data_IF_230681009291
#
_entry.id   IF_230681009291
#
_cell.length_a   1.000
_cell.length_b   1.000
_cell.length_c   1.000
_cell.angle_alpha   90.00
_cell.angle_beta   90.00
_cell.angle_gamma   90.00
#
_symmetry.space_group_name_H-M   'P 1'
#
loop_
_entity.id
_entity.type
_entity.pdbx_description
1 polymer ?
#
# COMPACT_ATOMS: atom_id res chain seq x y z
N UNK A 1 -2.80 27.91 20.43
CA UNK A 1 -3.47 27.08 18.82
C UNK A 1 -1.73 26.81 18.46
N UNK A 2 -1.40 27.23 17.94
CA UNK A 2 0.02 27.11 17.19
C UNK A 2 0.57 26.08 18.38
N UNK A 3 1.09 25.99 19.24
CA UNK A 3 1.30 25.31 20.39
C UNK A 3 0.92 24.03 21.07
N UNK A 4 -0.42 24.37 20.67
CA UNK A 4 -1.19 22.88 21.06
C UNK A 4 -1.05 21.98 19.68
N UNK A 5 -0.89 22.41 18.45
CA UNK A 5 -0.80 22.01 17.36
C UNK A 5 0.41 21.07 17.31
N UNK A 6 1.81 21.27 17.85
CA UNK A 6 3.20 21.03 18.03
C UNK A 6 3.37 20.12 18.81
N UNK A 7 2.25 20.52 19.99
CA UNK A 7 2.56 19.29 21.06
C UNK A 7 1.46 17.95 20.93
N UNK A 8 0.19 17.81 19.92
CA UNK A 8 -0.42 16.68 19.10
C UNK A 8 0.49 16.18 18.19
N UNK A 9 1.34 17.31 17.41
CA UNK A 9 2.05 16.47 16.37
C UNK A 9 3.46 15.60 16.92
N UNK A 10 4.02 16.03 17.98
CA UNK A 10 4.59 15.67 18.83
C UNK A 10 4.06 14.48 19.70
N UNK A 11 2.83 14.10 20.16
CA UNK A 11 2.35 12.99 20.85
C UNK A 11 2.01 12.04 19.67
N UNK A 12 1.69 12.30 18.72
CA UNK A 12 1.53 11.68 17.63
C UNK A 12 2.63 10.63 17.33
N UNK A 13 3.84 11.33 17.98
CA UNK A 13 4.99 10.73 17.07
C UNK A 13 5.69 9.42 18.22
N UNK A 14 5.37 10.22 19.58
CA UNK A 14 6.05 9.52 20.51
C UNK A 14 5.23 8.30 21.40
N UNK A 15 3.95 8.04 20.27
CA UNK A 15 3.21 6.77 20.91
C UNK A 15 2.32 6.74 22.38
N UNK A 16 2.21 7.84 22.52
CA UNK A 16 1.25 8.11 23.37
C UNK A 16 0.10 6.69 23.65
N UNK A 17 -0.16 6.19 24.30
CA UNK A 17 -1.48 4.61 24.53
C UNK A 17 -2.69 6.02 24.53
N UNK A 18 -3.54 5.94 23.92
CA UNK A 18 -5.09 6.24 23.44
C UNK A 18 -6.49 5.89 23.40
N UNK A 19 -7.19 5.54 23.98
CA UNK A 19 -8.68 5.15 23.86
C UNK A 19 -9.07 5.99 22.62
N UNK A 20 -8.78 5.39 21.45
CA UNK A 20 -9.72 6.16 20.35
C UNK A 20 -11.08 5.83 20.36
N UNK A 21 -12.07 5.28 20.57
CA UNK A 21 -12.95 5.19 21.78
C UNK A 21 -13.91 6.48 22.36
N UNK A 22 -13.13 6.97 22.96
CA UNK A 22 -13.19 8.26 23.83
C UNK A 22 -12.35 9.65 23.43
N UNK A 23 -12.91 10.66 23.68
CA UNK A 23 -12.36 12.28 23.64
C UNK A 23 -12.64 12.88 22.13
N UNK A 24 -11.66 13.57 21.64
CA UNK A 24 -12.03 14.18 20.65
C UNK A 24 -11.55 13.58 19.46
N UNK A 25 -12.44 13.32 18.15
CA UNK A 25 -12.40 12.30 17.08
C UNK A 25 -11.62 13.25 16.21
N UNK A 26 -11.36 14.37 15.85
CA UNK A 26 -9.94 15.03 15.81
C UNK A 26 -9.26 14.52 16.14
N UNK A 27 -8.76 14.26 17.54
CA UNK A 27 -7.43 13.95 17.87
C UNK A 27 -6.76 13.07 17.65
N UNK A 28 -8.13 11.80 17.96
CA UNK A 28 -7.89 10.49 17.70
C UNK A 28 -7.16 10.68 16.15
N UNK A 29 -7.69 11.20 15.23
CA UNK A 29 -7.33 10.98 14.26
C UNK A 29 -5.94 11.74 13.40
N UNK A 30 -5.69 12.79 14.32
CA UNK A 30 -4.36 12.97 14.05
C UNK A 30 -3.12 12.04 14.64
N UNK A 31 -3.79 11.48 15.93
CA UNK A 31 -2.43 10.72 16.74
C UNK A 31 -2.97 9.07 15.72
N UNK A 32 -3.76 8.89 14.68
CA UNK A 32 -3.36 7.95 13.93
C UNK A 32 -2.82 8.24 12.82
N UNK A 33 -3.49 9.18 11.83
CA UNK A 33 -2.98 9.54 10.69
C UNK A 33 -1.41 9.79 10.50
N UNK A 34 -0.86 10.95 11.19
CA UNK A 34 0.36 11.30 11.34
C UNK A 34 1.27 10.11 11.02
N UNK A 35 1.39 9.11 11.72
CA UNK A 35 2.40 8.43 11.87
C UNK A 35 2.32 7.33 10.79
N UNK A 36 0.46 7.11 10.33
CA UNK A 36 0.49 6.17 9.31
C UNK A 36 0.54 7.00 8.09
N UNK A 37 0.37 8.18 7.86
CA UNK A 37 1.39 8.98 6.68
C UNK A 37 3.30 9.12 6.82
N UNK A 38 3.48 9.01 7.74
CA UNK A 38 4.65 8.56 8.22
C UNK A 38 5.31 7.58 7.31
N UNK A 39 4.65 6.73 8.19
CA UNK A 39 5.00 5.20 7.39
C UNK A 39 5.00 5.03 5.84
N UNK A 40 3.94 6.03 5.19
CA UNK A 40 3.89 5.50 3.73
C UNK A 40 4.76 6.23 3.02
N UNK A 41 4.97 7.07 4.07
CA UNK A 41 6.05 8.54 2.75
C UNK A 41 7.02 7.80 3.18
N UNK A 42 7.66 7.28 4.19
CA UNK A 42 8.87 6.05 4.05
C UNK A 42 9.02 4.90 2.79
N UNK A 43 8.39 4.47 2.37
CA UNK A 43 7.17 3.01 1.54
C UNK A 43 8.13 4.07 0.20
N UNK A 44 7.92 4.99 -0.23
CA UNK A 44 7.78 5.94 -1.17
C UNK A 44 9.33 6.51 -1.52
N UNK A 45 9.98 6.44 -0.01
CA UNK A 45 11.43 6.90 -0.28
C UNK A 45 11.92 5.97 -0.56
N UNK A 46 12.01 4.42 0.18
CA UNK A 46 12.31 3.19 0.23
C UNK A 46 12.54 2.92 -1.49
N UNK A 47 11.31 3.15 -2.33
CA UNK A 47 11.37 2.43 -3.65
C UNK A 47 12.42 3.72 -4.44
N UNK A 48 12.14 5.06 -4.17
CA UNK A 48 13.51 5.71 -4.71
C UNK A 48 14.78 5.62 -4.65
N UNK A 49 14.99 5.10 -3.24
CA UNK A 49 16.54 5.17 -2.98
C UNK A 49 16.77 3.48 -3.68
N UNK A 50 15.89 2.53 -3.68
CA UNK A 50 16.54 0.59 -4.31
C UNK A 50 16.65 1.22 -5.68
N UNK A 51 15.45 2.08 -6.22
CA UNK A 51 15.94 2.14 -8.09
C UNK A 51 17.19 2.98 -8.08
N UNK A 52 17.50 3.83 -7.60
CA UNK A 52 18.89 4.73 -7.60
C UNK A 52 19.83 3.96 -7.37
N UNK A 53 20.11 3.12 -6.40
CA UNK A 53 21.31 2.13 -6.48
C UNK A 53 21.36 0.86 -7.28
N UNK A 54 19.99 0.47 -7.60
CA UNK A 54 20.21 -0.43 -8.77
C UNK A 54 20.66 0.19 -9.79
N UNK A 55 20.32 1.04 -10.35
CA UNK A 55 20.32 1.71 -11.62
C UNK A 55 22.03 1.72 -12.21
N UNK A 56 22.76 2.05 -10.91
CA UNK A 56 24.01 2.48 -11.12
C UNK A 56 24.76 1.06 -11.81
N UNK A 57 24.10 -0.22 -11.46
CA UNK A 57 24.78 -1.73 -11.45
C UNK A 57 24.57 -2.11 -13.33
N UNK A 58 23.43 -1.55 -13.87
CA UNK A 58 24.14 -1.71 -14.98
C UNK A 58 22.37 -1.76 -15.74
N UNK A 59 22.11 -1.76 -16.87
CA UNK A 59 20.84 -1.10 -17.48
C UNK A 59 20.22 -3.48 -17.66
N UNK A 60 21.19 -4.47 -18.09
CA UNK A 60 20.47 -5.65 -17.25
C UNK A 60 19.67 -5.60 -16.10
N UNK A 61 20.71 -5.29 -15.27
CA UNK A 61 20.20 -5.33 -13.44
C UNK A 61 18.98 -4.71 -13.47
N UNK A 62 18.54 -3.21 -14.07
CA UNK A 62 17.21 -2.47 -13.82
C UNK A 62 16.31 -3.56 -14.62
N UNK A 63 16.62 -3.75 -16.23
CA UNK A 63 15.97 -4.82 -16.17
C UNK A 63 15.24 -5.79 -15.62
N UNK A 64 15.98 -6.81 -15.00
CA UNK A 64 15.98 -7.77 -14.04
C UNK A 64 15.11 -6.98 -12.91
N UNK A 65 15.52 -6.05 -12.09
CA UNK A 65 14.78 -6.15 -11.24
C UNK A 65 13.02 -5.32 -11.58
N UNK A 66 12.95 -4.38 -12.53
CA UNK A 66 11.75 -4.22 -13.02
C UNK A 66 11.23 -5.14 -13.03
N UNK A 67 11.26 -6.42 -13.58
CA UNK A 67 10.59 -7.91 -14.14
C UNK A 67 10.03 -7.90 -12.97
N UNK A 68 10.83 -8.73 -12.34
CA UNK A 68 10.79 -8.98 -10.40
C UNK A 68 10.30 -7.79 -10.03
N UNK A 69 10.21 -6.99 -9.94
CA UNK A 69 8.98 -5.82 -9.44
C UNK A 69 7.47 -5.95 -10.13
N UNK A 70 7.17 -6.32 -11.28
CA UNK A 70 6.02 -6.59 -11.83
C UNK A 70 5.62 -7.86 -10.78
N UNK A 71 6.40 -9.25 -11.19
CA UNK A 71 5.74 -10.02 -10.25
C UNK A 71 5.18 -9.89 -8.38
N UNK A 72 5.92 -9.33 -7.86
CA UNK A 72 6.17 -9.15 -6.79
C UNK A 72 4.97 -8.08 -6.34
N UNK A 73 4.79 -7.42 -7.23
CA UNK A 73 3.72 -6.46 -7.28
C UNK A 73 2.15 -7.44 -6.80
N UNK A 74 2.20 -8.64 -7.60
CA UNK A 74 0.90 -9.41 -7.30
C UNK A 74 1.45 -9.63 -5.55
N UNK A 75 2.43 -10.24 -4.87
CA UNK A 75 2.25 -10.79 -3.72
C UNK A 75 2.51 -9.69 -2.75
N UNK A 76 2.91 -8.46 -2.98
CA UNK A 76 2.66 -7.44 -2.32
C UNK A 76 0.69 -7.11 -2.40
N UNK A 77 0.44 -7.40 -3.45
CA UNK A 77 -1.52 -7.05 -3.77
C UNK A 77 -2.18 -8.01 -2.34
N UNK A 78 -1.56 -9.56 -2.82
CA UNK A 78 -2.22 -10.52 -1.59
C UNK A 78 -1.43 -10.16 -0.33
N UNK A 79 -0.23 -9.35 0.12
CA UNK A 79 0.33 -9.44 1.34
C UNK A 79 -0.56 -8.09 2.08
N UNK A 80 -1.15 -7.21 1.20
CA UNK A 80 -1.65 -6.03 1.65
C UNK A 80 -3.73 -6.13 1.71
N UNK A 81 -3.52 -7.19 0.90
CA UNK A 81 -5.07 -7.94 0.62
C UNK A 81 -5.21 -8.47 2.65
N UNK A 82 -4.15 -9.30 2.70
CA UNK A 82 -3.80 -10.51 3.73
C UNK A 82 -4.30 -9.52 5.08
N UNK A 83 -3.41 -8.08 5.35
CA UNK A 83 -3.38 -7.73 6.02
C UNK A 83 -4.71 -6.36 6.28
N UNK A 84 -5.71 -6.58 5.81
CA UNK A 84 -6.71 -5.59 5.98
C UNK A 84 -7.57 -6.84 6.88
N UNK A 85 -7.90 -8.20 7.06
CA UNK A 85 -8.13 -8.27 7.91
C UNK A 85 -7.90 -8.27 9.31
N UNK A 86 -6.76 -8.93 10.05
CA UNK A 86 -6.63 -8.84 11.28
C UNK A 86 -6.51 -7.10 11.65
N UNK A 87 -6.57 -6.10 10.77
CA UNK A 87 -6.21 -4.77 10.89
C UNK A 87 -8.30 -4.40 11.39
N UNK A 88 -9.09 -5.35 10.18
CA UNK A 88 -10.54 -4.90 10.94
C UNK A 88 -10.65 -5.53 11.94
N UNK A 89 -10.27 -6.79 12.24
CA UNK A 89 -10.85 -7.69 13.05
C UNK A 89 -9.89 -7.38 14.70
N UNK A 90 -8.75 -6.93 14.71
CA UNK A 90 -8.28 -6.30 15.99
C UNK A 90 -8.36 -5.40 16.41
N UNK A 91 -9.07 -4.18 14.95
CA UNK A 91 -10.03 -2.62 15.69
C UNK A 91 -11.08 -3.21 16.14
N UNK A 92 -11.90 -4.01 15.80
CA UNK A 92 -12.92 -4.64 16.61
C UNK A 92 -13.15 -5.09 17.72
N UNK A 93 -12.28 -6.41 18.28
CA UNK A 93 -11.69 -6.69 19.49
C UNK A 93 -11.20 -5.66 20.60
N UNK A 94 -10.45 -4.74 20.09
CA UNK A 94 -9.71 -3.61 20.48
C UNK A 94 -10.95 -2.63 21.19
N UNK A 95 -11.72 -2.27 20.25
CA UNK A 95 -13.29 -1.59 20.50
C UNK A 95 -14.11 -1.78 21.30
N UNK A 96 -14.49 -3.70 21.49
CA UNK A 96 -14.86 -4.50 22.30
C UNK A 96 -14.26 -4.37 23.87
N UNK A 97 -12.82 -3.41 23.42
CA UNK A 97 -12.33 -3.87 25.08
C UNK A 97 -11.94 -5.62 25.42
N UNK A 98 -12.21 -6.01 24.35
CA UNK A 98 -11.26 -7.86 24.59
C UNK A 98 -9.81 -8.02 23.78
N UNK A 99 -8.93 -7.79 24.05
CA UNK A 99 -7.21 -7.91 23.59
C UNK A 99 -6.96 -9.25 23.01
N UNK A 100 -7.75 -9.98 24.24
CA UNK A 100 -7.12 -11.51 24.03
C UNK A 100 -8.41 -12.61 22.84
N UNK A 101 -9.21 -11.73 22.19
CA UNK A 101 -9.78 -12.00 21.23
C UNK A 101 -8.97 -11.38 19.77
N UNK A 102 -8.38 -10.25 19.94
CA UNK A 102 -7.20 -9.66 19.33
C UNK A 102 -6.24 -10.03 19.21
N UNK A 103 -5.55 -10.65 20.10
CA UNK A 103 -4.79 -11.76 20.17
C UNK A 103 -4.49 -12.66 19.61
N UNK A 104 -5.51 -13.70 20.00
CA UNK A 104 -6.00 -14.65 19.17
C UNK A 104 -6.30 -14.44 17.50
N UNK A 105 -7.34 -13.79 16.84
CA UNK A 105 -7.18 -12.91 15.41
C UNK A 105 -5.93 -13.22 14.73
N UNK A 106 -4.76 -12.56 15.88
CA UNK A 106 -3.51 -11.94 15.17
C UNK A 106 -2.44 -13.08 15.04
N UNK A 107 -2.41 -13.77 15.93
CA UNK A 107 -1.86 -15.01 15.77
C UNK A 107 -2.15 -16.40 14.46
N UNK A 108 -3.85 -15.93 14.45
CA UNK A 108 -4.04 -17.04 13.46
C UNK A 108 -3.71 -16.28 12.21
N UNK A 109 -3.95 -14.91 12.02
CA UNK A 109 -3.55 -14.24 10.61
C UNK A 109 -2.04 -14.29 10.50
N UNK A 110 -1.02 -14.27 11.39
CA UNK A 110 0.33 -14.38 10.99
C UNK A 110 0.59 -15.58 10.21
N UNK A 111 -0.52 -16.67 11.30
CA UNK A 111 -0.06 -18.59 10.74
C UNK A 111 -1.01 -18.42 9.22
N UNK A 112 -1.95 -18.14 8.62
CA UNK A 112 -2.51 -17.74 7.27
C UNK A 112 -1.48 -17.19 6.45
N UNK A 113 -0.61 -16.08 7.05
CA UNK A 113 0.13 -15.67 5.94
C UNK A 113 1.66 -16.52 6.03
N UNK A 114 1.94 -16.83 6.71
CA UNK A 114 3.29 -17.95 6.90
C UNK A 114 3.06 -19.06 5.29
N UNK A 115 1.23 -19.84 5.74
CA UNK A 115 1.18 -20.80 4.83
C UNK A 115 1.29 -20.24 3.35
N UNK A 116 0.44 -18.70 3.42
CA UNK A 116 0.18 -18.30 1.93
C UNK A 116 1.36 -18.08 1.58
N UNK A 117 2.49 -17.59 2.12
CA UNK A 117 3.90 -17.26 1.77
C UNK A 117 4.62 -17.97 1.34
N UNK A 118 4.64 -19.60 1.81
CA UNK A 118 4.69 -20.84 1.31
C UNK A 118 4.29 -21.39 0.00
N UNK A 119 3.51 -21.38 -0.28
CA UNK A 119 2.63 -21.74 -1.38
C UNK A 119 3.27 -20.81 -2.25
N UNK A 120 4.07 -19.85 -2.33
CA UNK A 120 4.36 -18.44 -3.17
C UNK A 120 5.91 -18.92 -3.71
N UNK A 121 6.65 -18.86 -2.15
CA UNK A 121 7.71 -19.18 -2.27
C UNK A 121 8.65 -20.41 -3.06
N UNK A 122 7.63 -21.47 -2.79
CA UNK A 122 8.19 -22.50 -3.35
C UNK A 122 8.32 -22.57 -5.13
N UNK A 123 7.02 -21.77 -5.63
CA UNK A 123 7.27 -22.21 -7.34
C UNK A 123 7.97 -21.02 -7.53
N UNK A 124 7.43 -19.91 -6.51
CA UNK A 124 8.63 -18.84 -7.27
C UNK A 124 9.98 -18.94 -7.23
N UNK A 125 10.59 -19.92 -6.19
CA UNK A 125 12.19 -20.21 -6.26
C UNK A 125 12.30 -20.75 -7.17
N UNK A 126 12.00 -22.26 -7.30
CA UNK A 126 12.18 -23.11 -8.79
C UNK A 126 11.78 -22.71 -9.81
N UNK A 127 10.63 -22.04 -9.93
CA UNK A 127 10.07 -21.18 -11.45
C UNK A 127 11.09 -20.39 -11.82
N UNK A 128 11.93 -19.70 -10.88
CA UNK A 128 12.40 -18.20 -10.98
C UNK A 128 13.06 -17.85 -12.57
N UNK A 129 13.32 -18.24 -12.99
CA UNK A 129 14.06 -18.29 -14.31
C UNK A 129 13.06 -18.44 -15.56
N UNK A 130 12.42 -19.67 -15.47
CA UNK A 130 11.06 -19.75 -16.57
C UNK A 130 10.11 -18.63 -16.55
N UNK A 131 9.56 -18.07 -14.97
CA UNK A 131 9.00 -16.64 -15.06
C UNK A 131 9.73 -15.40 -15.62
N UNK A 132 10.93 -14.61 -15.09
CA UNK A 132 11.36 -13.96 -15.96
C UNK A 132 11.77 -14.47 -17.57
N UNK A 133 11.64 -15.51 -18.25
CA UNK A 133 11.79 -15.86 -19.65
C UNK A 133 9.69 -15.83 -19.90
N UNK A 134 9.38 -16.31 -19.31
CA UNK A 134 7.62 -15.34 -19.12
C UNK A 134 7.44 -14.26 -19.63
N UNK A 135 8.30 -13.28 -18.70
CA UNK A 135 8.39 -11.79 -18.90
C UNK A 135 8.82 -11.22 -19.73
N UNK A 136 9.30 -12.21 -21.03
CA UNK A 136 9.90 -11.52 -21.67
C UNK A 136 11.94 -11.19 -21.64
N UNK A 137 12.52 -11.46 -20.58
CA UNK A 137 13.38 -11.43 -20.17
C UNK A 137 14.60 -12.26 -21.48
N UNK A 138 15.61 -11.13 -21.75
CA UNK A 138 16.69 -11.80 -22.10
C UNK A 138 17.22 -12.64 -21.71
N UNK A 139 18.14 -13.77 -22.44
CA UNK A 139 18.76 -14.79 -21.58
C UNK A 139 19.85 -14.32 -21.03
N UNK A 140 20.58 -13.09 -21.13
CA UNK A 140 21.87 -12.52 -20.43
C UNK A 140 20.59 -11.64 -19.24
N UNK A 141 19.69 -11.35 -19.48
CA UNK A 141 18.71 -10.75 -17.99
C UNK A 141 18.70 -12.09 -17.38
N UNK A 142 18.47 -13.55 -17.55
CA UNK A 142 17.86 -13.99 -16.89
C UNK A 142 19.05 -14.59 -16.31
N UNK A 143 20.48 -15.08 -16.60
CA UNK A 143 21.85 -15.67 -16.51
C UNK A 143 22.42 -14.40 -15.10
N UNK A 144 21.54 -13.39 -15.14
CA UNK A 144 22.14 -12.00 -14.16
C UNK A 144 20.65 -11.91 -12.80
N UNK A 145 19.90 -12.21 -13.47
CA UNK A 145 18.94 -11.69 -12.63
C UNK A 145 17.79 -13.25 -12.20
N UNK A 146 18.27 -14.26 -12.58
CA UNK A 146 17.80 -15.29 -11.54
C UNK A 146 17.90 -15.51 -10.11
N UNK A 147 19.21 -15.54 -9.42
CA UNK A 147 19.46 -15.27 -8.27
C UNK A 147 18.60 -13.79 -7.12
N UNK A 148 18.44 -13.00 -7.65
CA UNK A 148 18.05 -11.31 -7.35
C UNK A 148 16.65 -11.96 -6.77
N UNK A 149 15.91 -12.53 -8.50
CA UNK A 149 14.54 -13.43 -8.33
C UNK A 149 14.16 -14.49 -7.18
N UNK A 150 15.19 -15.29 -7.24
CA UNK A 150 14.81 -16.33 -5.84
C UNK A 150 15.22 -15.97 -5.13
N UNK A 151 15.73 -14.90 -4.66
CA UNK A 151 15.64 -14.45 -3.08
C UNK A 151 14.72 -13.90 -2.42
N UNK A 152 14.43 -12.41 -3.66
CA UNK A 152 13.08 -12.29 -3.35
C UNK A 152 11.74 -12.71 -3.25
N UNK A 153 11.79 -14.16 -3.75
CA UNK A 153 10.61 -15.33 -3.73
C UNK A 153 10.64 -15.94 -2.44
N UNK A 154 12.26 -16.39 -2.32
CA UNK A 154 12.54 -17.46 -1.13
C UNK A 154 11.83 -16.38 0.21
N UNK A 155 12.46 -14.89 0.06
CA UNK A 155 12.44 -14.48 1.24
C UNK A 155 10.92 -13.30 1.28
N UNK A 156 9.70 -13.93 0.61
CA UNK A 156 8.24 -13.31 0.59
C UNK A 156 7.76 -13.46 1.31
N UNK A 157 7.83 -13.90 2.95
CA UNK A 157 7.54 -14.49 3.94
C UNK A 157 7.58 -13.07 4.90
N UNK A 158 9.07 -12.91 4.41
CA UNK A 158 9.43 -11.57 5.29
C UNK A 158 8.52 -9.98 5.15
N UNK A 159 8.39 -9.83 3.46
CA UNK A 159 7.22 -8.67 3.40
C UNK A 159 5.70 -9.53 3.99
N UNK A 160 4.87 -10.93 3.61
CA UNK A 160 3.97 -11.00 4.44
C UNK A 160 3.58 -10.80 5.43
N UNK A 161 4.61 -10.99 6.33
CA UNK A 161 4.91 -10.92 8.03
C UNK A 161 4.71 -9.28 8.74
N UNK A 162 6.05 -8.42 7.35
CA UNK A 162 5.66 -7.14 7.55
C UNK A 162 4.07 -6.79 7.32
N UNK A 163 3.54 -6.80 6.17
CA UNK A 163 2.23 -5.89 5.90
C UNK A 163 1.13 -6.18 7.15
N UNK A 164 1.39 -7.95 7.18
CA UNK A 164 0.11 -8.33 7.95
C UNK A 164 0.01 -7.98 9.73
N UNK A 165 1.80 -8.07 10.20
CA UNK A 165 1.81 -7.49 11.71
C UNK A 165 1.44 -5.75 11.28
N UNK A 166 1.95 -4.98 10.81
CA UNK A 166 1.41 -3.90 10.63
C UNK A 166 0.37 -3.87 10.49
N UNK A 167 -0.89 -4.35 9.57
CA UNK A 167 -1.81 -4.35 10.27
C UNK A 167 -2.74 -4.75 11.12
N UNK A 168 -2.27 -5.89 12.07
CA UNK A 168 -2.41 -5.68 13.28
C UNK A 168 -1.78 -4.58 14.35
N UNK A 169 -1.06 -4.02 14.56
CA UNK A 169 -0.52 -2.97 15.18
C UNK A 169 -1.12 -1.77 14.53
N UNK A 170 -1.61 -1.43 13.60
CA UNK A 170 -2.77 -0.50 12.92
C UNK A 170 -3.92 -0.58 13.53
N UNK A 171 -4.43 -1.96 13.64
CA UNK A 171 -5.99 -2.18 14.29
C UNK A 171 -5.92 -2.06 15.30
N UNK A 172 -4.79 -2.34 16.27
CA UNK A 172 -4.60 -1.81 17.84
C UNK A 172 -4.96 -0.56 17.91
N UNK A 173 -4.61 0.51 17.03
CA UNK A 173 -4.25 1.72 17.35
C UNK A 173 -3.25 1.98 17.93
N UNK A 174 -2.43 1.02 17.42
CA UNK A 174 -0.15 1.44 17.65
C UNK A 174 0.19 1.78 16.50
N UNK A 175 -0.15 2.51 15.81
CA UNK A 175 -0.19 3.00 14.27
C UNK A 175 1.72 4.05 14.40
N UNK A 176 2.62 4.64 15.54
CA UNK A 176 3.67 4.51 16.21
C UNK A 176 4.35 3.76 15.63
N UNK A 177 4.26 2.72 16.21
CA UNK A 177 5.08 0.72 16.23
C UNK A 177 5.35 0.75 14.61
N UNK A 178 4.08 0.73 14.03
CA UNK A 178 4.12 0.35 12.57
C UNK A 178 4.44 1.70 11.87
N UNK A 179 4.92 2.86 12.21
CA UNK A 179 5.79 3.64 11.65
C UNK A 179 7.40 3.03 11.82
N UNK A 180 7.70 3.29 13.32
CA UNK A 180 8.85 2.83 13.52
C UNK A 180 9.53 1.81 13.17
N UNK A 181 8.62 0.46 12.90
CA UNK A 181 9.28 -0.44 12.17
C UNK A 181 9.55 -1.03 10.66
N UNK A 182 8.47 0.50 9.71
CA UNK A 182 9.07 0.32 9.03
C UNK A 182 9.95 1.82 8.66
N UNK A 183 10.17 2.60 9.35
CA UNK A 183 11.41 3.37 9.45
C UNK A 183 12.73 2.50 9.51
N UNK A 184 12.79 1.76 10.32
CA UNK A 184 14.16 0.71 10.96
C UNK A 184 14.27 0.24 9.60
N UNK A 185 13.25 -1.01 9.01
CA UNK A 185 13.71 -1.70 7.86
C UNK A 185 13.70 -0.75 6.81
N UNK A 186 12.97 0.10 6.30
CA UNK A 186 13.68 0.95 4.96
C UNK A 186 14.89 1.69 5.52
N UNK A 187 15.27 1.93 6.74
CA UNK A 187 16.70 2.75 6.82
C UNK A 187 17.71 1.85 7.06
N UNK A 188 17.60 0.17 7.49
CA UNK A 188 18.69 -0.89 7.14
C UNK A 188 18.96 -0.73 6.04
N UNK A 189 17.86 -1.02 4.97
CA UNK A 189 18.29 -1.71 3.79
C UNK A 189 18.73 -0.20 3.31
N UNK A 190 18.28 1.27 3.08
CA UNK A 190 19.32 2.10 2.36
C UNK A 190 20.91 2.12 2.51
N UNK A 191 20.96 1.47 4.01
CA UNK A 191 22.45 1.51 4.15
C UNK A 191 22.96 0.28 3.54
N UNK A 192 22.50 -0.59 3.81
CA UNK A 192 22.89 -2.18 3.27
C UNK A 192 22.74 -2.43 1.72
N UNK A 193 21.70 -1.71 1.21
CA UNK A 193 21.92 -1.13 -0.57
C UNK A 193 23.43 -0.83 -0.95
N UNK A 194 24.09 0.15 -0.93
CA UNK A 194 25.41 0.42 -1.31
C UNK A 194 26.28 -0.65 -0.93
N UNK A 195 26.35 -0.82 0.43
CA UNK A 195 27.39 -1.59 0.95
C UNK A 195 27.25 -3.52 0.18
N UNK A 196 26.11 -4.13 -0.25
CA UNK A 196 25.87 -4.81 -1.08
C UNK A 196 26.15 -5.01 -2.29
N UNK A 197 25.29 -3.91 -3.12
CA UNK A 197 25.54 -4.17 -4.27
C UNK A 197 27.31 -3.45 -4.89
N UNK A 198 27.25 -2.77 -4.29
CA UNK A 198 29.26 -2.54 -4.67
C UNK A 198 29.84 -2.89 -4.13
N UNK A 199 29.61 -3.43 -2.89
CA UNK A 199 30.77 -4.13 -2.05
C UNK A 199 31.59 -2.79 -1.08
N UNK A 200 31.80 -3.24 0.03
CA UNK A 200 33.11 -2.78 1.10
C UNK A 200 33.96 -3.31 1.78
N UNK A 201 35.10 -2.84 0.97
CA UNK A 201 36.20 -3.30 2.21
C UNK A 201 36.31 -4.71 1.67
N UNK A 202 36.40 -5.65 2.79
CA UNK A 202 35.65 -7.37 2.87
C UNK A 202 34.71 -7.93 2.40
N UNK A 203 33.47 -7.14 2.26
CA UNK A 203 31.93 -7.40 1.59
C UNK A 203 32.27 -7.37 -0.18
N UNK A 204 32.20 -8.77 -0.40
CA UNK A 204 32.16 -8.45 -2.02
C UNK A 204 30.57 -7.75 -2.70
N UNK A 205 30.95 -6.88 -3.57
CA UNK A 205 29.92 -6.81 -4.10
C UNK A 205 28.74 -7.70 -4.82
N UNK A 206 27.92 -7.99 -4.64
CA UNK A 206 27.24 -8.67 -5.07
C UNK A 206 26.32 -8.56 -6.03
N UNK A 207 26.54 -7.04 -6.75
CA UNK A 207 25.38 -6.43 -8.09
C UNK A 207 23.85 -6.21 -7.45
N UNK A 208 23.56 -7.37 -8.34
CA UNK A 208 21.82 -6.95 -8.52
C UNK A 208 21.13 -7.77 -6.86
N UNK A 209 21.42 -8.91 -6.86
CA UNK A 209 21.32 -10.09 -5.82
C UNK A 209 21.93 -9.62 -4.36
N UNK A 210 22.75 -8.44 -4.33
CA UNK A 210 23.05 -7.23 -3.50
C UNK A 210 22.36 -6.45 -2.97
N UNK A 211 21.24 -6.12 -3.54
CA UNK A 211 19.71 -5.29 -3.35
C UNK A 211 18.49 -6.31 -2.88
N UNK A 212 18.44 -7.61 -3.15
CA UNK A 212 17.44 -8.34 -2.50
C UNK A 212 18.13 -8.65 -1.62
N UNK A 213 19.20 -8.95 -0.83
CA UNK A 213 19.88 -9.28 -0.07
C UNK A 213 19.58 -8.45 1.19
N UNK A 214 19.90 -6.61 0.86
CA UNK A 214 19.69 -5.71 1.02
C UNK A 214 18.06 -5.36 1.97
N UNK A 215 17.28 -5.93 0.57
CA UNK A 215 15.97 -5.56 1.36
C UNK A 215 15.44 -6.47 2.22
N UNK A 216 15.82 -7.88 2.00
CA UNK A 216 15.61 -9.14 2.86
C UNK A 216 15.63 -8.69 4.30
N UNK A 217 17.20 -8.50 4.53
CA UNK A 217 17.59 -7.81 6.17
C UNK A 217 16.93 -7.24 6.60
N UNK A 218 16.73 -5.75 5.85
CA UNK A 218 16.39 -4.62 6.12
C UNK A 218 14.57 -5.30 6.49
N UNK A 219 13.77 -5.75 6.02
CA UNK A 219 12.36 -5.85 5.96
C UNK A 219 12.57 -7.38 6.95
N UNK A 220 13.40 -8.01 6.74
CA UNK A 220 13.31 -8.82 8.25
C UNK A 220 14.04 -8.74 9.43
N UNK A 221 14.61 -7.15 9.43
CA UNK A 221 14.77 -6.93 10.87
C UNK A 221 13.55 -6.30 11.61
N UNK A 222 12.69 -5.86 10.60
CA UNK A 222 11.51 -4.63 11.06
C UNK A 222 10.55 -6.12 11.31
N UNK A 223 10.55 -7.15 10.90
CA UNK A 223 9.79 -8.37 11.18
C UNK A 223 10.28 -8.89 12.36
N UNK A 224 11.41 -8.73 12.93
CA UNK A 224 11.72 -9.34 14.05
C UNK A 224 11.49 -8.76 14.98
N UNK A 225 11.72 -7.29 15.28
CA UNK A 225 11.22 -6.26 15.67
C UNK A 225 9.86 -6.42 15.83
N UNK A 226 9.05 -6.39 15.25
CA UNK A 226 7.24 -6.71 15.20
C UNK A 226 7.30 -7.52 16.38
N UNK A 227 7.97 -8.88 15.84
CA UNK A 227 7.34 -9.81 16.73
C UNK A 227 8.34 -9.93 17.82
N UNK A 228 9.03 -9.04 18.38
CA UNK A 228 9.59 -9.00 19.84
C UNK A 228 8.63 -7.75 20.62
N UNK A 229 7.77 -6.37 19.81
CA UNK A 229 6.87 -6.06 20.47
C UNK A 229 5.52 -7.02 20.68
N UNK A 230 5.30 -7.70 19.93
CA UNK A 230 4.24 -8.69 20.11
C UNK A 230 4.16 -9.96 21.54
N UNK A 231 5.62 -10.41 21.44
CA UNK A 231 5.49 -11.62 22.54
C UNK A 231 5.81 -11.04 23.46
N UNK A 232 6.06 -9.83 23.81
CA UNK A 232 6.17 -9.32 25.44
C UNK A 232 4.95 -8.46 25.28
N UNK A 233 5.09 -7.56 27.06
CA UNK A 233 4.28 -6.47 27.76
C UNK A 233 4.37 -5.35 26.62
N UNK A 234 5.00 -5.04 25.18
CA UNK A 234 5.17 -3.38 24.85
C UNK A 234 3.89 -3.49 23.99
N UNK A 235 2.74 -4.27 23.62
CA UNK A 235 1.80 -4.20 22.79
C UNK A 235 0.29 -4.33 23.50
N UNK A 236 -0.61 -4.30 23.28
CA UNK A 236 -2.05 -4.34 23.40
C UNK A 236 -2.23 -5.66 23.08
N UNK A 237 -2.00 -6.06 21.77
CA UNK A 237 -2.15 -7.27 21.27
C UNK A 237 -0.79 -8.18 21.71
N UNK A 238 -1.20 -8.89 22.37
CA UNK A 238 0.14 -10.04 22.61
C UNK A 238 0.42 -11.37 22.68
N UNK A 239 1.03 -12.05 21.56
CA UNK A 239 1.24 -13.18 21.40
C UNK A 239 1.70 -14.54 22.21
N UNK A 240 2.31 -14.29 23.74
CA UNK A 240 2.43 -14.95 24.28
C UNK A 240 1.79 -15.95 25.10
N UNK A 241 0.09 -15.71 25.09
CA UNK A 241 -0.89 -16.70 25.56
C UNK A 241 -0.95 -18.20 24.86
N UNK A 242 -1.02 -18.84 25.62
CA UNK A 242 -1.14 -20.00 25.10
C UNK A 242 -2.13 -20.49 23.76
N UNK A 243 -3.76 -20.03 24.23
CA UNK A 243 -4.37 -20.19 23.38
C UNK A 243 -4.01 -19.50 21.85
N UNK A 244 -2.92 -18.95 21.77
CA UNK A 244 -2.97 -17.53 20.44
C UNK A 244 -2.43 -18.39 19.09
N UNK A 245 -1.38 -19.70 19.56
CA UNK A 245 -1.25 -20.22 18.35
C UNK A 245 -2.42 -21.53 18.22
N UNK A 246 -3.37 -21.94 18.71
CA UNK A 246 -3.81 -23.18 18.44
C UNK A 246 -4.62 -22.92 17.66
N UNK A 247 -4.89 -23.58 16.13
CA UNK A 247 -5.37 -23.41 14.93
C UNK A 247 -7.21 -23.29 15.77
N UNK A 248 -7.49 -22.19 15.11
CA UNK A 248 -8.88 -21.72 15.20
C UNK A 248 -9.64 -21.95 14.08
N UNK A 249 -10.10 -22.77 13.87
CA UNK A 249 -10.67 -23.24 12.35
C UNK A 249 -11.73 -22.15 11.82
N UNK A 250 -12.79 -21.88 12.64
CA UNK A 250 -13.93 -20.42 12.72
C UNK A 250 -13.44 -19.31 12.65
N UNK A 251 -11.82 -19.14 13.47
CA UNK A 251 -11.18 -17.42 13.36
C UNK A 251 -10.29 -17.37 11.96
N UNK A 252 -9.37 -19.13 11.53
CA UNK A 252 -9.04 -18.81 10.34
C UNK A 252 -9.94 -18.54 8.82
N UNK A 253 -11.58 -19.05 8.67
CA UNK A 253 -11.92 -19.04 7.35
C UNK A 253 -12.53 -17.31 7.43
N UNK A 254 -12.94 -16.98 8.27
CA UNK A 254 -12.90 -15.45 8.82
C UNK A 254 -11.86 -14.23 8.12
N UNK A 255 -10.38 -14.72 8.69
CA UNK A 255 -9.54 -14.01 8.23
C UNK A 255 -9.21 -14.41 6.61
N UNK A 256 -9.42 -15.62 6.46
CA UNK A 256 -8.90 -16.15 5.24
C UNK A 256 -10.34 -15.50 3.53
N UNK A 257 -11.70 -15.25 4.63
CA UNK A 257 -12.47 -14.81 3.61
C UNK A 257 -12.36 -13.05 3.31
N UNK A 258 -12.27 -12.53 4.40
CA UNK A 258 -11.63 -10.85 4.19
C UNK A 258 -10.63 -10.89 3.58
N UNK A 259 -9.76 -11.60 3.83
CA UNK A 259 -8.02 -11.49 3.23
C UNK A 259 -8.22 -11.67 1.68
N UNK A 260 -8.58 -12.66 1.15
CA UNK A 260 -9.21 -12.89 -0.17
C UNK A 260 -9.57 -12.11 -0.73
N UNK A 261 -11.17 -11.67 -0.18
CA UNK A 261 -11.56 -10.40 -1.02
C UNK A 261 -10.62 -9.31 -1.07
N UNK A 262 -10.15 -8.73 0.20
CA UNK A 262 -8.89 -7.90 0.18
C UNK A 262 -7.73 -7.92 -0.97
N UNK A 263 -7.32 -9.10 -1.00
CA UNK A 263 -6.02 -9.56 -2.15
C UNK A 263 -6.52 -9.51 -3.28
N UNK A 264 -8.01 -9.92 -3.66
CA UNK A 264 -8.66 -9.66 -4.98
C UNK A 264 -9.17 -8.06 -5.26
N UNK A 265 -9.25 -7.41 -4.24
CA UNK A 265 -9.68 -5.88 -4.04
C UNK A 265 -8.78 -4.73 -4.80
N UNK A 266 -6.83 -5.40 -3.83
CA UNK A 266 -5.90 -5.03 -4.58
C UNK A 266 -5.54 -5.86 -6.27
N UNK A 267 -5.51 -6.96 -6.22
CA UNK A 267 -5.51 -7.04 -7.81
C UNK A 267 -5.85 -7.15 -8.70
N UNK A 268 -7.63 -6.75 -8.76
CA UNK A 268 -8.06 -5.78 -9.36
C UNK A 268 -7.81 -4.06 -10.06
N UNK A 269 -6.68 -3.92 -8.96
CA UNK A 269 -6.50 -2.22 -9.41
C UNK A 269 -4.93 -2.42 -10.06
N UNK A 270 -4.16 -3.57 -9.36
CA UNK A 270 -2.87 -3.82 -9.50
C UNK A 270 -3.07 -4.23 -11.31
N UNK A 271 -4.30 -4.84 -11.73
CA UNK A 271 -4.32 -5.64 -12.87
C UNK A 271 -4.73 -4.71 -14.08
N UNK A 272 -5.34 -3.63 -13.30
CA UNK A 272 -6.50 -2.47 -14.07
C UNK A 272 -4.87 -1.54 -14.63
N UNK A 273 -4.30 -1.12 -13.77
CA UNK A 273 -3.02 -0.60 -14.89
C UNK A 273 -2.28 -1.48 -15.81
N UNK A 274 -2.19 -2.31 -15.76
CA UNK A 274 -1.18 -3.32 -16.52
C UNK A 274 -2.19 -3.20 -17.64
N UNK A 275 -3.22 -3.21 -18.23
CA UNK A 275 -4.07 -3.33 -19.56
C UNK A 275 -4.30 -1.78 -19.89
N UNK A 276 -4.33 -0.43 -18.67
CA UNK A 276 -3.87 1.07 -19.31
C UNK A 276 -2.74 1.19 -19.45
N UNK A 277 -1.67 0.31 -19.38
CA UNK A 277 -0.34 0.59 -19.35
C UNK A 277 -0.16 0.43 -20.72
N UNK A 278 -1.09 -1.27 -21.04
CA UNK A 278 -0.51 -1.35 -22.35
C UNK A 278 -1.34 -0.98 -23.60
N UNK A 279 -2.49 0.05 -22.95
CA UNK A 279 -3.19 1.01 -24.24
C UNK A 279 -2.08 1.93 -24.22
N UNK A 280 -1.11 2.76 -23.37
CA UNK A 280 -0.66 3.90 -23.72
C UNK A 280 0.54 3.37 -24.45
N UNK A 281 1.24 2.52 -24.34
CA UNK A 281 2.51 1.33 -25.25
C UNK A 281 2.24 1.85 -26.67
N UNK A 282 0.55 1.32 -26.74
CA UNK A 282 0.06 1.47 -28.52
C UNK A 282 0.61 3.07 -29.47
N UNK A 283 0.59 3.78 -28.32
CA UNK A 283 0.87 5.60 -28.59
C UNK A 283 2.49 5.61 -28.70
N UNK A 284 3.09 4.88 -28.33
CA UNK A 284 4.73 4.85 -28.65
C UNK A 284 5.06 5.52 -27.57
N UNK A 285 7.08 4.82 -27.53
CA UNK A 285 7.48 5.01 -26.59
C UNK A 285 7.50 5.96 -25.59
N UNK A 286 7.59 7.61 -26.12
CA UNK A 286 7.21 8.59 -25.41
C UNK A 286 6.38 8.55 -25.17
N UNK A 287 5.33 8.32 -25.27
CA UNK A 287 4.36 8.33 -24.28
C UNK A 287 4.14 7.88 -22.83
N UNK A 288 4.88 6.21 -23.06
CA UNK A 288 5.35 5.36 -22.15
C UNK A 288 5.69 6.37 -21.31
N UNK A 289 7.03 6.53 -21.35
CA UNK A 289 8.05 7.38 -20.62
C UNK A 289 7.35 8.51 -19.75
N UNK A 290 6.67 9.51 -20.76
CA UNK A 290 5.54 10.69 -20.37
C UNK A 290 4.68 10.02 -18.89
N UNK A 291 4.04 9.01 -19.24
CA UNK A 291 2.61 8.78 -18.49
C UNK A 291 3.58 7.82 -17.34
N UNK A 292 4.51 7.12 -17.38
CA UNK A 292 5.19 7.00 -16.06
C UNK A 292 6.18 7.44 -14.88
N UNK A 293 6.12 8.92 -15.42
CA UNK A 293 6.80 9.71 -14.61
C UNK A 293 5.79 10.38 -14.20
N UNK A 294 4.39 10.71 -14.99
CA UNK A 294 3.57 11.62 -14.25
C UNK A 294 2.72 10.11 -12.77
N UNK A 295 2.86 8.90 -13.57
CA UNK A 295 1.57 7.99 -12.18
C UNK A 295 3.14 7.79 -11.15
N UNK A 296 4.49 8.11 -11.19
CA UNK A 296 5.40 7.78 -10.34
C UNK A 296 6.06 8.86 -9.59
N UNK A 297 5.04 10.44 -9.72
CA UNK A 297 4.91 11.65 -8.85
C UNK A 297 3.74 11.36 -8.39
N UNK A 298 2.14 10.96 -9.30
CA UNK A 298 0.93 10.56 -8.27
C UNK A 298 1.38 9.61 -6.93
N UNK A 299 1.59 8.82 -7.65
CA UNK A 299 1.54 7.84 -6.76
C UNK A 299 2.67 8.20 -5.16
N UNK A 300 3.76 8.70 -5.56
CA UNK A 300 4.76 9.44 -4.45
C UNK A 300 3.68 10.16 -3.61
N UNK A 301 2.67 11.29 -3.70
CA UNK A 301 1.69 12.02 -2.99
C UNK A 301 0.71 11.49 -2.52
N UNK A 302 -0.05 10.28 -2.80
CA UNK A 302 -0.88 9.17 -2.68
C UNK A 302 -0.49 8.57 -1.47
N UNK A 303 0.59 7.92 -1.75
CA UNK A 303 0.71 6.56 -0.50
C UNK A 303 0.55 7.28 0.86
N UNK A 304 0.82 8.68 1.41
CA UNK A 304 0.70 9.52 2.69
C UNK A 304 -0.82 9.39 2.59
N UNK A 305 -1.54 9.90 1.45
CA UNK A 305 -3.20 10.13 1.27
C UNK A 305 -3.54 7.96 2.07
N UNK A 306 -3.04 7.35 1.10
CA UNK A 306 -3.43 6.00 1.97
C UNK A 306 -3.38 6.09 3.40
N UNK A 307 -2.19 6.22 4.20
CA UNK A 307 -1.74 6.52 5.57
C UNK A 307 -3.01 7.21 6.49
N UNK A 308 -3.76 8.11 5.56
CA UNK A 308 -4.87 8.70 6.58
C UNK A 308 -6.35 8.25 5.88
N UNK A 309 -6.07 7.39 5.08
CA UNK A 309 -6.94 6.35 4.84
C UNK A 309 -6.93 4.67 5.65
N UNK A 310 -5.90 4.55 5.99
CA UNK A 310 -5.89 3.40 6.70
C UNK A 310 -6.06 4.09 8.06
N UNK A 311 -5.92 4.96 8.50
CA UNK A 311 -5.95 5.67 9.82
C UNK A 311 -8.18 5.95 9.96
N UNK A 312 -8.47 6.21 8.89
CA UNK A 312 -10.17 5.77 9.08
C UNK A 312 -10.59 4.41 8.90
N UNK A 313 -10.02 3.64 8.82
CA UNK A 313 -10.16 2.48 8.81
C UNK A 313 -10.38 1.61 10.53
N UNK A 314 -8.73 2.11 11.04
CA UNK A 314 -8.62 1.65 12.28
C UNK A 314 -9.63 2.67 13.03
N UNK A 315 -9.83 3.21 13.04
CA UNK A 315 -11.06 4.56 13.57
C UNK A 315 -12.56 3.95 13.70
N UNK A 316 -12.75 3.50 12.77
CA UNK A 316 -14.35 2.84 12.30
C UNK A 316 -14.17 1.40 12.70
N UNK A 317 -13.21 0.67 12.60
CA UNK A 317 -13.04 -0.63 12.95
C UNK A 317 -13.32 -0.69 14.92
N UNK A 318 -12.22 0.33 15.43
CA UNK A 318 -12.88 0.65 16.87
C UNK A 318 -13.58 0.99 17.22
N UNK A 319 -14.29 2.11 16.69
CA UNK A 319 -15.60 2.37 17.25
C UNK A 319 -16.77 1.68 17.30
N UNK A 320 -16.82 0.67 15.78
CA UNK A 320 -17.97 -0.14 15.50
C UNK A 320 -17.71 -0.85 16.59
N UNK A 321 -16.79 -1.41 16.99
CA UNK A 321 -16.45 -2.94 18.42
C UNK A 321 -17.04 -2.25 19.84
N UNK A 322 -16.44 -0.63 19.97
CA UNK A 322 -17.25 -0.04 20.85
C UNK A 322 -19.09 -0.29 20.85
N UNK A 323 -19.83 -0.59 19.59
CA UNK A 323 -20.89 -0.16 19.43
C UNK A 323 -21.42 1.97 19.20
N UNK A 324 -20.27 2.27 18.79
CA UNK A 324 -20.79 3.41 18.35
C UNK A 324 -20.18 4.29 17.07
N UNK A 325 -21.58 3.40 15.99
CA UNK A 325 -21.35 3.52 14.18
C UNK A 325 -21.42 5.25 14.28
N UNK A 326 -23.05 6.02 15.07
CA UNK A 326 -22.05 7.45 14.68
C UNK A 326 -21.15 8.44 15.46
N UNK A 327 -20.55 8.18 15.99
CA UNK A 327 -18.87 8.28 16.13
C UNK A 327 -17.83 7.89 14.94
N UNK A 328 -17.99 6.52 14.35
CA UNK A 328 -17.32 6.10 13.18
C UNK A 328 -17.49 7.00 12.09
N UNK A 329 -18.43 7.18 12.20
CA UNK A 329 -19.20 7.96 10.84
C UNK A 329 -18.79 8.96 10.43
N UNK A 330 -18.62 10.15 11.76
CA UNK A 330 -18.19 11.11 12.50
C UNK A 330 -16.34 11.38 11.99
N UNK A 331 -16.13 10.64 12.32
CA UNK A 331 -15.13 10.22 11.73
C UNK A 331 -14.30 10.35 10.20
N UNK A 332 -14.95 8.93 9.62
CA UNK A 332 -15.26 9.41 8.11
C UNK A 332 -14.71 10.68 7.37
N UNK A 333 -16.11 11.43 8.13
CA UNK A 333 -16.60 12.59 7.49
C UNK A 333 -14.96 13.29 7.93
N UNK A 334 -14.94 13.72 9.20
CA UNK A 334 -13.20 14.37 9.29
C UNK A 334 -12.12 14.25 8.71
N UNK A 335 -11.68 13.02 8.60
CA UNK A 335 -10.55 12.07 7.83
C UNK A 335 -10.77 12.76 6.18
N UNK A 336 -12.20 12.66 5.64
CA UNK A 336 -12.86 13.19 4.26
C UNK A 336 -11.82 14.28 3.89
N UNK A 337 -12.62 15.14 4.96
CA UNK A 337 -12.07 17.15 4.84
C UNK A 337 -10.86 16.91 4.64
N UNK A 338 -10.20 16.40 5.68
CA UNK A 338 -8.45 16.41 5.56
C UNK A 338 -7.66 15.97 4.36
N UNK A 339 -8.32 14.90 4.20
CA UNK A 339 -7.43 14.54 2.74
C UNK A 339 -8.29 15.15 1.34
N UNK A 340 -9.11 15.52 1.63
CA UNK A 340 -9.48 16.19 0.06
C UNK A 340 -9.02 17.86 0.07
N UNK A 341 -8.75 18.33 1.33
CA UNK A 341 -7.84 19.27 1.21
C UNK A 341 -6.38 19.13 1.28
N UNK A 342 -5.83 17.98 1.85
CA UNK A 342 -4.31 17.69 1.10
C UNK A 342 -4.17 17.43 -0.30
N UNK A 343 -5.69 16.87 -0.54
CA UNK A 343 -5.17 16.71 -2.37
C UNK A 343 -5.57 17.63 -3.00
N UNK A 344 -6.07 18.47 -2.75
CA UNK A 344 -6.94 19.63 -3.52
C UNK A 344 -5.72 20.60 -3.22
N UNK A 345 -4.98 20.75 -2.23
CA UNK A 345 -3.55 21.78 -2.13
C UNK A 345 -2.28 20.75 -3.29
N UNK A 346 -2.14 19.45 -3.39
CA UNK A 346 -1.46 19.06 -3.94
C UNK A 346 -1.68 19.39 -5.55
N UNK A 347 -3.13 19.06 -5.51
CA UNK A 347 -3.30 18.86 -6.85
C UNK A 347 -3.12 20.32 -7.63
N UNK A 348 -3.43 21.54 -7.29
CA UNK A 348 -3.44 22.61 -7.63
C UNK A 348 -1.44 22.80 -7.85
N UNK A 349 -0.83 22.26 -6.30
CA UNK A 349 0.68 22.40 -7.02
C UNK A 349 1.17 21.40 -8.30
N UNK A 350 0.23 20.41 -8.27
CA UNK A 350 0.87 19.72 -9.70
C UNK A 350 0.05 20.11 -10.92
N UNK A 351 -1.06 20.61 -10.96
CA UNK A 351 -1.27 21.53 -12.21
C UNK A 351 -0.90 22.78 -12.85
N UNK A 352 0.19 23.37 -11.49
CA UNK A 352 0.99 24.78 -11.95
C UNK A 352 2.26 24.57 -12.10
N UNK A 353 2.60 23.69 -11.65
CA UNK A 353 4.35 22.88 -11.19
C UNK A 353 4.75 21.68 -12.61
N UNK A 354 3.71 20.87 -13.21
CA UNK A 354 3.65 19.86 -13.82
C UNK A 354 4.50 20.15 -15.04
N UNK A 355 5.33 21.39 -15.52
CA UNK A 355 6.61 21.23 -16.66
C UNK A 355 7.91 20.83 -15.72
N UNK A 356 8.12 21.55 -14.90
CA UNK A 356 9.21 21.84 -14.17
C UNK A 356 9.58 20.40 -13.44
N UNK A 357 8.34 19.83 -12.86
CA UNK A 357 8.30 18.34 -12.21
C UNK A 357 8.62 17.08 -13.17
N UNK A 358 7.64 17.50 -14.05
CA UNK A 358 8.29 16.45 -15.21
C UNK A 358 9.35 16.40 -16.16
N UNK A 359 9.94 17.34 -16.28
CA UNK A 359 11.26 17.64 -17.20
C UNK A 359 12.50 17.26 -16.48
N UNK A 360 12.32 17.42 -14.51
CA UNK A 360 13.79 16.66 -14.29
C UNK A 360 13.40 15.79 -14.23
N UNK A 361 13.15 14.72 -14.72
CA UNK A 361 12.89 13.13 -14.98
C UNK A 361 13.14 12.57 -16.70
N UNK A 362 13.33 13.48 -17.19
CA UNK A 362 13.44 13.59 -19.11
C UNK A 362 13.94 14.65 -19.53
N UNK A 363 15.06 14.60 -20.64
CA UNK A 363 15.85 15.75 -21.53
C UNK A 363 14.79 15.85 -22.53
N UNK A 364 13.97 14.69 -22.94
CA UNK A 364 13.02 14.49 -24.33
C UNK A 364 11.65 15.11 -24.48
N UNK A 365 11.76 16.43 -25.02
CA UNK A 365 10.40 16.87 -25.34
C UNK A 365 9.19 16.50 -25.45
N UNK A 366 9.35 15.55 -26.07
CA UNK A 366 8.35 14.78 -26.69
C UNK A 366 7.35 13.65 -24.97
N UNK A 367 8.50 13.10 -24.64
CA UNK A 367 7.92 12.22 -22.93
C UNK A 367 7.95 13.85 -22.41
N UNK A 368 8.27 14.39 -21.97
CA UNK A 368 7.99 15.68 -21.38
C UNK A 368 6.33 15.71 -21.69
N UNK A 369 6.12 16.39 -22.88
CA UNK A 369 4.86 16.61 -22.85
C UNK A 369 3.46 16.13 -22.01
N UNK A 370 3.83 14.57 -23.20
CA UNK A 370 3.22 13.50 -22.81
C UNK A 370 2.78 13.58 -21.26
N UNK A 371 4.11 13.52 -20.48
CA UNK A 371 3.83 13.67 -18.90
C UNK A 371 3.39 14.79 -18.26
N UNK A 372 3.48 16.04 -18.43
CA UNK A 372 2.74 17.19 -18.43
C UNK A 372 1.31 17.16 -18.61
N UNK A 373 0.80 17.01 -19.84
CA UNK A 373 -0.27 16.73 -19.22
C UNK A 373 -1.09 15.41 -18.93
N UNK A 374 -0.71 14.57 -19.12
CA UNK A 374 -1.16 13.21 -17.97
C UNK A 374 -0.77 13.92 -16.69
N UNK A 375 0.02 14.82 -16.01
CA UNK A 375 0.16 14.92 -14.45
C UNK A 375 -0.97 16.02 -13.97
N UNK A 376 -1.11 16.97 -15.27
CA UNK A 376 -2.51 17.97 -14.95
C UNK A 376 -3.64 17.17 -14.81
N UNK A 377 -3.90 16.63 -16.07
CA UNK A 377 -5.30 16.03 -15.95
C UNK A 377 -5.43 15.35 -14.73
N UNK A 378 -4.60 14.46 -14.25
CA UNK A 378 -4.80 13.55 -13.02
C UNK A 378 -4.78 14.98 -11.60
N UNK A 379 -4.30 15.46 -11.70
CA UNK A 379 -4.29 17.01 -11.06
C UNK A 379 -5.65 17.52 -10.48
N UNK A 380 -6.20 17.40 -11.61
CA UNK A 380 -8.05 17.70 -11.66
C UNK A 380 -8.84 16.79 -10.73
N UNK A 381 -8.20 15.61 -10.98
CA UNK A 381 -9.47 14.57 -10.41
C UNK A 381 -8.66 14.32 -9.07
N UNK A 382 -7.74 14.42 -8.78
CA UNK A 382 -6.72 14.35 -7.20
C UNK A 382 -7.88 14.26 -6.26
N UNK A 383 -8.56 15.39 -5.95
CA UNK A 383 -9.45 15.41 -4.95
C UNK A 383 -10.55 14.47 -4.63
N UNK A 384 -10.73 14.03 -5.78
CA UNK A 384 -11.72 12.47 -6.13
C UNK A 384 -10.80 11.56 -5.36
N UNK A 385 -10.08 11.38 -5.85
CA UNK A 385 -9.14 10.02 -5.58
C UNK A 385 -9.35 9.81 -3.88
N UNK A 386 -9.09 10.66 -3.34
CA UNK A 386 -9.60 11.29 -1.59
C UNK A 386 -10.53 10.90 -1.41
N UNK A 387 -11.68 11.22 -2.20
CA UNK A 387 -12.88 10.83 -1.48
C UNK A 387 -13.14 9.67 -1.80
N UNK A 388 -12.84 8.89 -2.95
CA UNK A 388 -12.97 7.74 -3.06
C UNK A 388 -12.41 6.55 -2.11
N UNK A 389 -10.75 6.70 -1.77
CA UNK A 389 -10.22 5.96 -0.96
C UNK A 389 -10.86 6.25 0.55
N UNK A 390 -11.12 6.99 1.25
CA UNK A 390 -11.87 7.25 2.73
C UNK A 390 -12.72 6.42 3.04
N UNK A 391 -13.75 6.35 2.08
CA UNK A 391 -15.30 5.63 2.36
C UNK A 391 -14.88 3.93 2.15
N UNK A 392 -13.93 3.95 1.08
CA UNK A 392 -13.45 2.68 0.54
C UNK A 392 -12.57 1.92 1.46
N UNK A 393 -11.88 2.51 2.05
CA UNK A 393 -10.83 2.28 3.46
C UNK A 393 -11.92 2.00 4.71
N UNK A 394 -12.92 2.81 5.17
CA UNK A 394 -13.97 2.90 5.83
C UNK A 394 -14.66 1.31 5.96
N UNK A 395 -14.90 1.05 4.78
CA UNK A 395 -15.90 -0.17 4.61
C UNK A 395 -14.91 -1.57 4.81
N UNK A 396 -13.36 -1.20 4.32
CA UNK A 396 -12.41 -2.14 5.18
C UNK A 396 -12.36 -2.35 6.52
N UNK A 397 -12.13 -1.41 6.97
CA UNK A 397 -12.01 -1.05 8.13
C UNK A 397 -13.19 -1.65 9.30
N UNK A 398 -14.48 -1.45 8.72
CA UNK A 398 -15.52 -2.24 9.37
C UNK A 398 -15.99 -3.53 9.07
N UNK A 399 -15.35 -4.46 8.07
CA UNK A 399 -14.90 -5.39 7.71
C UNK A 399 -15.74 -5.83 6.22
N UNK A 400 -16.42 -5.13 5.78
CA UNK A 400 -17.01 -5.34 4.19
C UNK A 400 -15.58 -5.07 3.29
N UNK A 401 -15.18 -5.84 3.13
CA UNK A 401 -14.35 -6.08 2.32
C UNK A 401 -15.23 -6.27 0.69
N UNK A 402 -16.32 -6.65 0.44
CA UNK A 402 -17.27 -7.02 -0.73
C UNK A 402 -17.83 -5.48 -1.40
N UNK A 403 -18.00 -4.72 -0.27
CA UNK A 403 -18.33 -3.54 -1.07
C UNK A 403 -17.50 -2.77 -1.97
N UNK A 404 -16.18 -2.56 -1.42
CA UNK A 404 -14.61 -2.41 -1.90
C UNK A 404 -14.47 -2.83 -3.14
N UNK A 405 -14.74 -4.28 -3.25
CA UNK A 405 -14.29 -5.34 -3.79
C UNK A 405 -15.18 -5.04 -5.28
N UNK A 406 -16.62 -4.89 -4.99
CA UNK A 406 -17.24 -4.56 -6.55
C UNK A 406 -16.96 -2.98 -7.04
N UNK A 407 -16.95 -2.57 -5.91
CA UNK A 407 -16.81 -1.06 -6.43
C UNK A 407 -15.48 -0.35 -7.91
N UNK A 408 -14.29 -1.65 -7.10
CA UNK A 408 -13.16 -1.24 -8.20
C UNK A 408 -12.89 -2.08 -9.11
N UNK A 409 -13.64 -3.15 -9.20
CA UNK A 409 -14.51 -4.14 -10.65
C UNK A 409 -15.28 -3.32 -11.49
N UNK A 410 -16.48 -2.93 -10.94
CA UNK A 410 -16.94 -2.26 -11.70
C UNK A 410 -16.37 -0.78 -12.24
N UNK A 411 -15.71 -0.14 -11.75
CA UNK A 411 -14.94 1.25 -11.90
C UNK A 411 -13.68 1.07 -13.02
N UNK A 412 -12.91 0.36 -12.12
CA UNK A 412 -11.33 -0.19 -12.60
C UNK A 412 -11.58 -0.94 -14.07
N UNK A 413 -12.50 -2.01 -13.96
CA UNK A 413 -12.43 -3.25 -15.42
C UNK A 413 -13.52 -3.17 -16.13
N UNK A 414 -14.99 -2.16 -15.85
CA UNK A 414 -16.05 -2.55 -16.32
C UNK A 414 -15.89 -0.76 -17.31
N UNK A 415 -15.48 0.10 -16.44
CA UNK A 415 -15.44 1.66 -16.95
C UNK A 415 -14.14 2.40 -17.63
N UNK A 416 -12.82 1.87 -16.31
CA UNK A 416 -11.70 2.87 -17.02
C UNK A 416 -11.22 2.01 -18.11
N UNK A 417 -10.79 0.81 -18.01
CA UNK A 417 -10.30 0.19 -19.25
C UNK A 417 -11.15 0.32 -20.79
N UNK A 418 -12.66 0.09 -20.98
CA UNK A 418 -13.00 0.43 -22.23
C UNK A 418 -13.39 1.50 -22.28
N UNK A 419 -13.33 2.70 -21.45
CA UNK A 419 -13.38 4.29 -21.43
C UNK A 419 -11.97 4.34 -21.96
N UNK A 420 -10.65 3.91 -21.44
CA UNK A 420 -9.55 4.42 -21.88
C UNK A 420 -9.65 3.92 -23.08
N UNK A 421 -9.58 2.77 -23.72
CA UNK A 421 -9.55 2.55 -25.31
C UNK A 421 -10.10 2.84 -25.79
N UNK A 422 -12.00 3.39 -25.76
CA UNK A 422 -12.52 4.35 -26.54
C UNK A 422 -11.69 5.89 -26.41
N UNK A 423 -11.90 6.58 -25.40
CA UNK A 423 -11.33 8.03 -25.60
C UNK A 423 -9.80 8.05 -26.11
N UNK A 424 -8.72 7.12 -25.88
CA UNK A 424 -7.35 7.40 -26.29
C UNK A 424 -7.08 6.70 -27.57
N UNK A 425 -8.21 5.44 -28.40
CA UNK A 425 -7.79 5.04 -29.56
C UNK A 425 -8.88 5.66 -30.61
N UNK A 426 -10.05 5.44 -30.04
CA UNK A 426 -11.41 5.60 -31.28
C UNK A 426 -11.52 7.04 -31.11
N UNK A 427 -11.50 8.35 -30.44
CA UNK A 427 -11.56 9.94 -30.50
C UNK A 427 -10.42 10.06 -30.65
N UNK A 428 -9.02 9.46 -30.56
CA UNK A 428 -8.01 10.23 -30.75
C UNK A 428 -7.38 11.09 -29.86
N UNK A 429 -7.63 10.91 -28.61
CA UNK A 429 -7.22 11.69 -27.29
C UNK A 429 -5.58 11.20 -27.12
N UNK A 430 -5.21 9.95 -27.53
CA UNK A 430 -4.22 9.19 -27.09
C UNK A 430 -4.34 8.94 -25.78
N UNK A 431 -2.77 9.45 -25.24
CA UNK A 431 -2.74 9.22 -23.79
C UNK A 431 -3.36 10.19 -22.41
N UNK A 432 -3.89 11.19 -23.56
CA UNK A 432 -4.59 12.38 -22.38
C UNK A 432 -6.03 11.51 -22.24
N UNK A 433 -6.29 10.67 -23.50
CA UNK A 433 -8.03 9.79 -23.39
C UNK A 433 -8.05 8.80 -22.13
N UNK A 434 -6.55 8.16 -22.23
CA UNK A 434 -6.18 7.45 -21.16
C UNK A 434 -6.51 7.73 -19.26
N UNK A 435 -5.76 8.86 -19.49
CA UNK A 435 -5.78 9.70 -18.27
C UNK A 435 -7.37 10.14 -17.65
N UNK A 436 -7.89 10.86 -18.79
CA UNK A 436 -9.09 11.07 -18.61
C UNK A 436 -9.90 9.66 -18.25
N UNK A 437 -9.99 8.65 -18.74
CA UNK A 437 -10.91 7.49 -18.08
C UNK A 437 -10.38 7.15 -16.81
N UNK A 438 -9.15 7.04 -16.56
CA UNK A 438 -8.76 7.00 -15.02
C UNK A 438 -9.35 7.64 -13.96
N UNK A 439 -9.07 9.23 -14.56
CA UNK A 439 -10.19 10.52 -13.90
C UNK A 439 -11.39 10.34 -13.41
N UNK A 440 -12.45 9.67 -14.66
CA UNK A 440 -13.72 9.59 -14.99
C UNK A 440 -14.12 8.52 -13.43
N UNK A 441 -13.19 7.16 -14.34
CA UNK A 441 -13.49 6.02 -13.00
C UNK A 441 -13.53 6.25 -11.61
N UNK A 442 -12.19 7.04 -11.30
CA UNK A 442 -11.99 6.98 -10.16
C UNK A 442 -13.27 8.91 -9.16
N UNK A 443 -13.85 9.24 -10.04
CA UNK A 443 -15.01 10.28 -9.88
C UNK A 443 -15.99 9.45 -9.71
N UNK A 444 -16.50 8.66 -10.29
CA UNK A 444 -17.51 7.80 -10.55
C UNK A 444 -17.55 7.22 -9.46
N UNK A 445 -16.02 5.94 -8.61
CA UNK A 445 -15.97 4.92 -7.44
C UNK A 445 -15.98 6.01 -6.28
N UNK A 446 -15.41 7.49 -6.40
CA UNK A 446 -15.82 8.20 -5.51
C UNK A 446 -17.56 8.31 -4.99
N UNK A 447 -18.24 9.02 -5.70
CA UNK A 447 -19.37 9.14 -5.18
C UNK A 447 -20.23 7.58 -5.50
N UNK A 448 -19.96 6.84 -5.82
CA UNK A 448 -20.50 5.31 -5.77
C UNK A 448 -20.44 4.83 -4.52
N UNK A 449 -19.13 4.81 -3.63
CA UNK A 449 -18.57 4.95 -2.43
C UNK A 449 -18.93 5.85 -1.09
N UNK A 450 -19.11 6.79 -1.71
CA UNK A 450 -19.65 7.84 -0.67
C UNK A 450 -21.45 8.03 -0.79
N UNK A 451 -21.71 7.50 -1.47
CA UNK A 451 -23.30 6.80 -1.59
C UNK A 451 -23.65 5.90 -0.72
N UNK A 452 -23.12 4.63 -1.01
CA UNK A 452 -22.89 3.79 -0.03
C UNK A 452 -23.14 3.63 1.14
N UNK A 453 -21.75 4.34 1.89
CA UNK A 453 -21.33 4.91 3.04
C UNK A 453 -22.62 5.56 3.80
N UNK A 454 -22.94 6.54 3.00
CA UNK A 454 -24.38 7.33 3.42
C UNK A 454 -25.68 6.21 3.79
N UNK A 455 -25.55 5.16 3.03
CA UNK A 455 -26.51 4.28 3.10
C UNK A 455 -26.90 3.61 4.31
N UNK A 456 -25.13 3.22 4.78
CA UNK A 456 -24.82 2.69 6.22
C UNK A 456 -25.28 1.22 6.69
N UNK A 457 -25.26 -0.05 5.67
CA UNK A 457 -25.40 -1.12 5.83
C UNK A 457 -24.08 -1.77 6.35
N UNK A 458 -22.71 -0.90 6.51
CA UNK A 458 -21.37 -1.01 6.94
C UNK A 458 -21.63 -0.88 7.99
N UNK A 459 -22.06 -0.38 8.94
CA UNK A 459 -22.67 -0.35 10.34
C UNK A 459 -23.19 -1.81 11.11
N UNK A 460 -23.55 -2.06 10.18
CA UNK A 460 -23.84 -3.56 10.81
C UNK A 460 -23.37 -4.71 10.53
N UNK A 461 -21.97 -4.61 9.90
CA UNK A 461 -20.75 -5.57 9.48
C UNK A 461 -20.07 -5.91 11.19
N UNK A 462 -20.87 -7.48 10.93
CA UNK A 462 -19.83 -8.17 11.73
C UNK A 462 -18.82 -8.87 11.34
N UNK A 463 -17.15 -9.14 12.25
CA UNK A 463 -16.39 -9.54 11.62
C UNK A 463 -16.15 -11.11 12.44
#
# INVERSE_FOLDING_TARGET
MLKDIWELLGAAIRGEQHDFTKGSIQRAIVLLAVPMMLEMAMESVFALVDTFFVGRVGTEALTTVGLTEVMMTLVYSIAIGLSTAPMAMVARFIGEKNPAQASRAAGQAILLGVVVSALIAVPGFIYAADLLALMGASEAVIEQGVGYTRIMFASNVVIMLLFVINGIFRGAGEAVKAMRVLWLANGINIILDPLFIFGLGPIPGFGVEGAAIATTIGRGVGVLYQLYLLFGDRSVVQLGGGRTWSIDWPMQQRIARIASTGAFQYLIASASWVFLMRIVASFGDYAVAGYTVAVRLIIFTLLPAWGLANAAATFVGQNLGAKQPGRAERGVWVTLRVTSVYLAVLGIGYYVWAWPLVQSFSGEAAAVRYGVQALQIFAIGYVFFGAGMIPVQAFNGSGDTRTPTWLNFICFWLLEIPLGYYLGKHLGYAVEGVVWAVVIAEVILALLALWLFKRGSWKATEV
#
